data_IF_570019580514
#
_entry.id   IF_570019580514
#
_cell.length_a   1.000
_cell.length_b   1.000
_cell.length_c   1.000
_cell.angle_alpha   90.00
_cell.angle_beta   90.00
_cell.angle_gamma   90.00
#
_symmetry.space_group_name_H-M   'P 1'
#
loop_
_entity.id
_entity.type
_entity.pdbx_description
1 polymer ?
#
# COMPACT_ATOMS: atom_id res chain seq x y z
N UNK A 1 13.17 -26.13 -10.77
CA UNK A 1 13.32 -24.49 -11.30
C UNK A 1 11.85 -24.28 -10.95
N UNK A 2 11.97 -23.16 -10.28
CA UNK A 2 11.08 -22.15 -9.77
C UNK A 2 11.62 -20.79 -9.74
N UNK A 3 11.55 -19.66 -10.15
CA UNK A 3 11.89 -18.09 -9.64
C UNK A 3 11.40 -17.44 -8.71
N UNK A 4 12.02 -17.35 -7.81
CA UNK A 4 11.74 -16.59 -6.54
C UNK A 4 11.67 -15.12 -7.07
N UNK A 5 10.43 -14.57 -6.96
CA UNK A 5 10.47 -13.13 -7.62
C UNK A 5 11.16 -11.89 -7.16
N UNK A 6 12.02 -11.79 -7.68
CA UNK A 6 13.39 -10.72 -8.06
C UNK A 6 12.35 -9.08 -8.01
N UNK A 7 11.59 -8.93 -6.68
CA UNK A 7 11.15 -7.67 -6.47
C UNK A 7 12.43 -7.00 -6.38
N UNK A 8 13.46 -6.45 -7.15
CA UNK A 8 14.12 -5.25 -7.20
C UNK A 8 13.33 -3.98 -7.17
N UNK A 9 13.19 -2.90 -5.93
CA UNK A 9 12.41 -1.92 -5.52
C UNK A 9 13.97 -1.14 -5.84
N UNK A 10 14.27 -0.47 -6.79
CA UNK A 10 15.43 0.56 -6.66
C UNK A 10 15.05 2.05 -5.66
N UNK A 11 16.27 2.20 -5.16
CA UNK A 11 16.41 3.36 -4.23
C UNK A 11 15.87 4.49 -4.60
N UNK A 12 14.38 4.83 -5.32
CA UNK A 12 13.96 5.91 -5.66
C UNK A 12 13.27 6.45 -4.25
N UNK A 13 13.02 7.13 -3.73
CA UNK A 13 12.08 7.87 -2.48
C UNK A 13 10.94 7.30 -2.83
N UNK A 14 10.79 6.25 -1.80
CA UNK A 14 9.28 5.64 -1.29
C UNK A 14 8.04 6.54 -1.53
N UNK A 15 7.29 6.66 -2.46
CA UNK A 15 6.23 7.75 -2.79
C UNK A 15 5.24 6.85 -1.48
N UNK A 16 4.15 7.55 -1.25
CA UNK A 16 3.25 7.33 -0.51
C UNK A 16 2.74 5.46 -1.12
N UNK A 17 2.23 5.75 -2.02
CA UNK A 17 1.59 4.44 -2.36
C UNK A 17 2.76 3.31 -2.68
N UNK A 18 3.56 3.04 -2.63
CA UNK A 18 5.28 2.63 -2.69
C UNK A 18 5.06 1.88 -0.87
N UNK A 19 4.99 3.02 -0.23
CA UNK A 19 4.94 2.70 1.23
C UNK A 19 3.93 1.69 2.14
N UNK A 20 2.46 2.23 1.05
CA UNK A 20 1.26 1.47 1.23
C UNK A 20 1.78 0.14 0.70
N UNK A 21 1.78 0.06 -0.20
CA UNK A 21 2.26 -1.44 -0.98
C UNK A 21 2.85 -2.33 -0.33
N UNK A 22 4.03 -1.90 0.06
CA UNK A 22 5.44 -2.60 0.95
C UNK A 22 4.57 -2.68 2.03
N UNK A 23 4.01 -1.65 2.84
CA UNK A 23 3.57 -2.32 4.30
C UNK A 23 2.61 -3.22 4.39
N UNK A 24 1.49 -3.51 2.67
CA UNK A 24 0.72 -3.97 2.64
C UNK A 24 1.19 -5.53 2.64
N UNK A 25 2.23 -5.62 1.54
CA UNK A 25 2.86 -7.28 1.58
C UNK A 25 3.61 -7.56 2.57
N UNK A 26 4.09 -6.69 3.65
CA UNK A 26 4.77 -6.53 4.78
C UNK A 26 3.78 -7.64 6.05
N UNK A 27 2.52 -7.13 5.85
CA UNK A 27 1.54 -8.08 6.86
C UNK A 27 1.18 -9.06 5.61
N UNK A 28 1.45 -9.47 4.68
CA UNK A 28 0.35 -10.63 4.31
C UNK A 28 -0.61 -9.98 3.64
N UNK A 29 -1.19 -8.79 3.51
CA UNK A 29 -2.63 -8.88 3.08
C UNK A 29 -2.80 -8.53 1.84
N UNK A 30 -4.00 -9.14 1.33
CA UNK A 30 -4.08 -8.89 0.30
C UNK A 30 -4.98 -7.36 -0.05
N UNK A 31 -4.80 -6.97 -1.78
CA UNK A 31 -6.06 -5.40 -1.31
C UNK A 31 -7.02 -5.78 -0.95
N UNK A 32 -8.07 -6.92 -1.13
CA UNK A 32 -9.45 -7.00 -0.38
C UNK A 32 -9.26 -6.63 1.28
N UNK A 33 -8.05 -7.73 1.54
CA UNK A 33 -8.42 -7.09 2.95
C UNK A 33 -8.12 -5.94 3.81
N UNK A 34 -7.13 -5.09 3.33
CA UNK A 34 -6.88 -3.64 3.40
C UNK A 34 -8.29 -3.21 2.58
N UNK A 35 -8.99 -3.35 1.57
CA UNK A 35 -9.99 -2.62 1.36
C UNK A 35 -11.21 -2.82 2.66
N UNK A 36 -11.26 -4.05 2.73
CA UNK A 36 -12.25 -4.30 4.05
C UNK A 36 -12.22 -3.80 5.39
N UNK A 37 -10.71 -3.52 5.29
CA UNK A 37 -9.98 -3.11 6.77
C UNK A 37 -10.29 -1.67 6.86
N UNK A 38 -10.54 -0.97 5.77
CA UNK A 38 -9.97 0.35 5.89
C UNK A 38 -11.59 1.30 5.18
N UNK A 39 -12.50 0.26 4.65
CA UNK A 39 -13.92 0.33 4.37
C UNK A 39 -13.21 1.05 3.16
N UNK A 40 -12.43 0.96 2.31
CA UNK A 40 -12.34 1.76 0.64
C UNK A 40 -12.79 0.38 -0.24
N UNK A 41 -12.52 1.15 -1.43
CA UNK A 41 -12.63 -0.15 -2.79
C UNK A 41 -11.13 -0.77 -3.25
N UNK A 42 -11.03 -2.24 -3.28
CA UNK A 42 -9.84 -2.54 -4.49
C UNK A 42 -8.94 -1.48 -5.39
N UNK A 43 -9.86 -1.11 -6.49
CA UNK A 43 -9.77 -0.06 -7.12
C UNK A 43 -9.11 1.66 -6.09
N UNK A 44 -9.31 1.72 -5.20
CA UNK A 44 -9.07 2.64 -4.30
C UNK A 44 -8.15 2.64 -3.82
N UNK A 45 -7.72 1.75 -3.04
CA UNK A 45 -6.66 0.89 -2.58
C UNK A 45 -5.41 0.68 -3.45
N UNK A 46 -5.41 0.13 -4.73
CA UNK A 46 -4.64 0.36 -5.70
C UNK A 46 -4.31 1.48 -6.78
N UNK A 47 -5.44 2.85 -6.36
CA UNK A 47 -5.14 4.02 -6.82
C UNK A 47 -4.15 4.55 -6.27
N UNK A 48 -4.42 3.97 -4.71
CA UNK A 48 -3.72 5.16 -3.56
C UNK A 48 -2.22 4.24 -3.28
N UNK A 49 -2.06 2.92 -3.64
CA UNK A 49 -0.66 2.43 -4.63
C UNK A 49 0.15 2.79 -5.43
N UNK A 50 -0.75 3.01 -6.32
CA UNK A 50 0.28 3.56 -7.67
C UNK A 50 -0.02 5.06 -7.96
N UNK A 51 -0.02 6.05 -7.34
CA UNK A 51 -0.08 7.41 -6.59
C UNK A 51 -0.56 7.88 -7.60
N UNK A 52 -2.19 7.48 -7.71
CA UNK A 52 -3.26 8.25 -8.60
C UNK A 52 -4.51 9.10 -7.78
N UNK A 53 -4.51 8.46 -6.22
CA UNK A 53 -4.94 9.16 -5.31
C UNK A 53 -4.63 9.55 -4.11
N UNK A 54 -4.42 11.07 -3.99
CA UNK A 54 -3.94 11.64 -3.47
C UNK A 54 -4.76 12.20 -2.30
N UNK A 55 -5.85 12.00 -1.96
CA UNK A 55 -7.13 12.22 -0.72
C UNK A 55 -6.45 11.64 0.78
N UNK A 56 -5.37 13.11 1.30
CA UNK A 56 -4.47 12.78 2.46
C UNK A 56 -5.43 11.99 3.66
N UNK A 57 -7.20 11.97 3.42
CA UNK A 57 -8.07 11.02 4.22
C UNK A 57 -8.12 9.44 3.85
N UNK A 58 -7.57 9.14 2.71
CA UNK A 58 -7.52 7.64 2.39
C UNK A 58 -6.45 7.46 2.58
N UNK A 59 -5.43 8.16 2.31
CA UNK A 59 -4.06 7.47 2.43
C UNK A 59 -3.93 7.27 4.21
N UNK A 60 -4.02 8.51 5.18
CA UNK A 60 -4.33 8.33 6.61
C UNK A 60 -5.07 7.38 6.58
N UNK A 61 -6.02 6.88 6.36
CA UNK A 61 -7.03 5.48 6.92
C UNK A 61 -6.16 3.99 6.37
N UNK A 62 -5.67 3.86 5.68
CA UNK A 62 -4.92 2.94 4.80
C UNK A 62 -3.98 3.12 5.45
N UNK A 63 -2.92 3.97 5.89
CA UNK A 63 -1.23 4.29 6.83
C UNK A 63 -2.28 3.53 8.20
N UNK A 64 -2.64 4.09 8.59
CA UNK A 64 -3.14 3.71 9.97
C UNK A 64 -3.40 2.30 10.30
N UNK A 65 -4.65 1.50 9.51
CA UNK A 65 -4.70 0.35 9.34
C UNK A 65 -3.49 -0.21 9.10
N UNK A 66 -2.55 -0.14 8.33
CA UNK A 66 -1.12 -0.75 8.48
C UNK A 66 -0.15 -0.55 9.16
N UNK A 67 -0.51 0.52 10.12
CA UNK A 67 0.66 1.20 11.15
C UNK A 67 1.86 1.72 10.48
N UNK A 68 1.39 2.33 9.79
CA UNK A 68 2.73 3.02 8.96
C UNK A 68 2.19 4.67 8.93
N UNK A 69 1.34 4.87 9.13
CA UNK A 69 0.74 6.44 9.62
C UNK A 69 2.14 7.18 9.66
N UNK A 70 3.25 6.94 10.88
CA UNK A 70 4.17 7.72 11.40
C UNK A 70 5.64 7.81 10.06
N UNK A 71 4.86 6.91 9.31
CA UNK A 71 6.17 6.87 7.87
C UNK A 71 5.75 8.03 7.02
N UNK A 72 4.75 8.15 7.03
CA UNK A 72 3.95 8.96 5.77
C UNK A 72 3.84 10.82 5.83
#
# INVERSE_FOLDING_TARGET
>A
MNMVSKITKSPVAPSVGALLAEARLARGYSLDDIAETTGLTVAEVTALESDEDFDASRIRRAAAALGVLDKI
#
